data_IF_178037648587
#
_entry.id   IF_178037648587
#
_cell.length_a   1.000
_cell.length_b   1.000
_cell.length_c   1.000
_cell.angle_alpha   90.00
_cell.angle_beta   90.00
_cell.angle_gamma   90.00
#
_symmetry.space_group_name_H-M   'P 1'
#
loop_
_entity.id
_entity.type
_entity.pdbx_description
1 polymer ?
#
# COMPACT_ATOMS: atom_id res chain seq x y z
N UNK A 1 11.55 -24.81 -3.48
CA UNK A 1 10.36 -23.78 -2.83
C UNK A 1 9.21 -24.73 -3.29
N UNK A 2 8.57 -25.01 -2.62
CA UNK A 2 7.06 -25.44 -2.93
C UNK A 2 6.15 -24.61 -3.68
N UNK A 3 5.74 -25.38 -4.73
CA UNK A 3 4.56 -24.46 -5.76
C UNK A 3 3.28 -24.14 -4.76
N UNK A 4 2.94 -22.81 -5.17
CA UNK A 4 2.12 -22.39 -4.83
C UNK A 4 0.42 -23.16 -4.69
N UNK A 5 0.40 -23.89 -5.56
CA UNK A 5 -0.22 -25.14 -5.36
C UNK A 5 -0.73 -26.11 -4.42
N UNK A 6 0.96 -26.53 -3.66
CA UNK A 6 0.88 -27.54 -2.26
C UNK A 6 1.08 -26.40 -1.16
N UNK A 7 0.90 -25.11 -1.57
CA UNK A 7 0.91 -24.36 -0.33
C UNK A 7 -0.94 -24.16 -0.26
N UNK A 8 -1.68 -23.83 -1.21
CA UNK A 8 -2.86 -23.63 -1.53
C UNK A 8 -3.63 -25.28 -1.08
N UNK A 9 -3.37 -26.38 -1.62
CA UNK A 9 -3.56 -28.00 -1.07
C UNK A 9 -3.52 -28.23 0.73
N UNK A 10 -2.02 -27.49 1.12
CA UNK A 10 -2.32 -27.75 2.52
C UNK A 10 -3.09 -26.80 3.10
N UNK A 11 -3.75 -25.93 2.96
CA UNK A 11 -4.48 -25.20 3.57
C UNK A 11 -6.30 -25.25 3.05
N UNK A 12 -6.20 -26.08 2.27
CA UNK A 12 -7.28 -26.68 2.07
C UNK A 12 -7.39 -28.04 2.78
N UNK A 13 -6.36 -28.71 2.76
CA UNK A 13 -6.67 -30.19 4.00
C UNK A 13 -6.67 -29.43 5.35
N UNK A 14 -5.83 -28.28 5.89
CA UNK A 14 -6.72 -27.77 6.94
C UNK A 14 -8.35 -27.42 7.50
N UNK A 15 -9.08 -27.62 6.14
CA UNK A 15 -10.08 -26.71 6.65
C UNK A 15 -10.52 -25.31 6.00
N UNK A 16 -9.33 -24.71 5.37
CA UNK A 16 -9.49 -23.44 4.37
C UNK A 16 -10.48 -23.32 3.35
N UNK A 17 -11.26 -24.09 2.89
CA UNK A 17 -11.83 -24.30 1.32
C UNK A 17 -11.82 -23.04 0.93
N UNK A 18 -12.16 -22.04 1.33
CA UNK A 18 -12.42 -20.61 0.49
C UNK A 18 -10.68 -19.95 0.09
N UNK A 19 -9.30 -20.48 0.99
CA UNK A 19 -8.39 -19.78 0.33
C UNK A 19 -8.35 -20.35 -1.82
N UNK A 20 -7.91 -19.26 -2.54
CA UNK A 20 -7.77 -19.67 -3.55
C UNK A 20 -6.36 -19.20 -4.28
N UNK A 21 -5.95 -19.38 -5.24
CA UNK A 21 -5.02 -18.22 -6.30
C UNK A 21 -5.36 -16.91 -6.03
N UNK A 22 -4.74 -15.83 -5.19
CA UNK A 22 -5.36 -14.68 -5.55
C UNK A 22 -4.66 -13.60 -5.92
N UNK A 23 -4.56 -13.03 -7.03
CA UNK A 23 -3.41 -11.91 -7.51
C UNK A 23 -3.82 -10.73 -6.77
N UNK A 24 -2.34 -10.07 -6.38
CA UNK A 24 -2.53 -8.72 -5.88
C UNK A 24 -2.24 -7.62 -7.11
N UNK A 25 -3.37 -7.05 -7.53
CA UNK A 25 -3.41 -6.22 -8.68
C UNK A 25 -2.98 -4.92 -8.36
N UNK A 26 -2.33 -4.58 -7.42
CA UNK A 26 -1.99 -3.19 -6.60
C UNK A 26 -2.01 -3.36 -5.30
N UNK A 27 -1.18 -2.30 -4.88
CA UNK A 27 -1.30 -2.02 -3.30
C UNK A 27 -0.97 -0.72 -3.12
N UNK A 28 -1.26 -0.08 -1.74
CA UNK A 28 -0.81 0.83 -1.27
C UNK A 28 -0.32 1.09 0.17
N UNK A 29 0.28 1.91 0.77
CA UNK A 29 0.93 1.58 2.01
C UNK A 29 1.33 3.28 2.44
N UNK A 30 0.60 3.36 3.76
CA UNK A 30 0.37 4.84 4.24
C UNK A 30 1.22 4.78 5.54
N UNK A 31 1.82 5.86 5.83
CA UNK A 31 2.74 5.87 7.59
C UNK A 31 2.72 6.92 7.66
N UNK A 32 2.50 7.35 8.93
CA UNK A 32 2.84 9.37 9.47
C UNK A 32 3.27 10.07 8.93
N UNK A 33 3.41 10.95 9.42
CA UNK A 33 4.86 12.21 8.68
C UNK A 33 4.16 13.59 9.05
N UNK A 34 5.78 14.14 8.86
CA UNK A 34 5.21 15.59 9.16
C UNK A 34 5.82 16.40 8.04
N UNK A 35 5.61 17.41 7.60
CA UNK A 35 5.86 18.13 5.98
C UNK A 35 6.41 19.63 7.29
N UNK A 36 6.55 20.47 6.72
CA UNK A 36 7.43 21.63 7.51
C UNK A 36 6.87 22.68 5.86
N UNK A 37 6.20 23.60 7.35
CA UNK A 37 5.83 24.66 6.01
C UNK A 37 6.98 25.44 4.87
N UNK A 38 8.25 25.47 5.23
CA UNK A 38 8.96 25.85 4.41
C UNK A 38 9.22 24.71 3.06
N UNK A 39 8.69 23.49 2.92
CA UNK A 39 8.67 22.54 1.77
C UNK A 39 7.33 23.06 1.11
N UNK A 40 6.58 23.38 1.35
CA UNK A 40 5.43 24.16 0.90
C UNK A 40 5.54 25.44 -0.29
N UNK A 41 4.37 25.55 -1.40
CA UNK A 41 4.92 26.49 -1.68
C UNK A 41 4.26 28.04 -0.81
N UNK A 42 5.03 28.56 -1.14
CA UNK A 42 4.78 30.09 -0.26
C UNK A 42 2.92 30.38 -0.11
N UNK A 43 2.51 30.61 -0.89
CA UNK A 43 1.00 30.45 -0.47
C UNK A 43 -0.02 29.97 0.54
N UNK A 44 0.90 28.75 0.67
CA UNK A 44 0.24 27.70 1.18
C UNK A 44 1.34 27.38 3.01
N UNK A 45 2.55 28.00 2.75
CA UNK A 45 2.93 28.00 3.88
C UNK A 45 2.32 28.97 4.84
N UNK A 46 1.92 30.42 4.65
CA UNK A 46 1.36 30.68 5.36
C UNK A 46 -0.19 30.26 6.36
N UNK A 47 -0.65 29.72 5.34
CA UNK A 47 -1.76 28.72 6.15
C UNK A 47 -1.48 27.85 7.02
N UNK A 48 -0.58 27.39 7.15
CA UNK A 48 -0.36 26.31 8.00
C UNK A 48 0.97 26.06 9.18
N UNK A 49 0.87 25.65 10.34
CA UNK A 49 1.92 25.73 11.52
C UNK A 49 3.06 25.13 10.85
N UNK A 50 4.35 25.28 11.41
CA UNK A 50 5.28 24.86 10.98
C UNK A 50 5.79 23.32 10.54
N UNK A 51 5.02 22.70 11.46
CA UNK A 51 5.36 21.40 11.46
C UNK A 51 4.04 20.68 11.26
N UNK A 52 3.16 20.36 9.67
CA UNK A 52 2.20 19.84 8.77
C UNK A 52 1.70 18.37 9.40
N UNK A 53 0.84 17.93 10.08
CA UNK A 53 1.10 16.04 10.01
C UNK A 53 0.47 15.94 9.12
N UNK A 54 0.74 14.68 8.71
CA UNK A 54 0.40 14.49 7.54
C UNK A 54 0.13 12.67 7.35
N UNK A 55 -0.65 11.63 6.10
CA UNK A 55 -0.45 10.81 6.34
C UNK A 55 0.13 10.71 4.61
N UNK A 56 1.14 9.94 4.84
CA UNK A 56 2.53 10.01 3.84
C UNK A 56 1.76 8.72 2.64
N UNK A 57 1.22 8.59 1.59
CA UNK A 57 1.55 7.53 0.65
C UNK A 57 2.70 6.77 0.26
N UNK A 58 3.53 5.81 0.99
CA UNK A 58 4.85 6.00 0.65
C UNK A 58 4.95 4.97 -0.57
N UNK A 59 3.79 4.38 -0.62
CA UNK A 59 3.84 2.92 -1.81
C UNK A 59 2.40 3.02 -2.88
N UNK A 60 2.93 2.89 -4.14
CA UNK A 60 1.18 3.27 -4.75
C UNK A 60 1.70 2.44 -5.80
N UNK A 61 1.20 1.27 -6.20
CA UNK A 61 1.71 0.14 -6.99
C UNK A 61 0.65 -0.45 -8.02
N UNK A 62 0.24 -0.38 -9.25
CA UNK A 62 -0.69 -1.05 -10.13
C UNK A 62 -0.09 -2.42 -10.72
N UNK A 63 -0.85 -3.77 -10.86
CA UNK A 63 -0.02 -4.86 -12.09
C UNK A 63 0.08 -4.05 -13.19
N UNK A 64 1.12 -4.34 -14.12
CA UNK A 64 1.23 -3.55 -15.15
C UNK A 64 0.39 -4.00 -16.17
N UNK A 65 -0.06 -5.43 -16.22
CA UNK A 65 -1.48 -5.56 -17.36
C UNK A 65 -2.68 -4.94 -16.61
N UNK A 66 -2.76 -4.13 -15.94
CA UNK A 66 -3.96 -3.06 -15.78
C UNK A 66 -3.41 -1.42 -15.65
N UNK A 67 -2.68 -1.39 -15.87
CA UNK A 67 -2.03 0.15 -16.01
C UNK A 67 -2.59 0.36 -17.44
N UNK A 68 -3.08 1.99 -16.82
CA UNK A 68 -4.02 2.44 -18.50
C UNK A 68 -3.57 4.06 -18.03
#
# INVERSE_FOLDING_TARGET
>A
MASDAEEIESYHSAGYVDIGETSIFGYFAFTSAFVLSTDLAPELARRYPRQIPVTRLGRLAVHSNRQG
#
